data_IF_625628114003
#
_entry.id   IF_625628114003
#
_cell.length_a   1.000
_cell.length_b   1.000
_cell.length_c   1.000
_cell.angle_alpha   90.00
_cell.angle_beta   90.00
_cell.angle_gamma   90.00
#
_symmetry.space_group_name_H-M   'P 1'
#
loop_
_entity.id
_entity.type
_entity.pdbx_description
1 polymer ?
#
# COMPACT_ATOMS: atom_id res chain seq x y z
N UNK A 1 -0.59 4.37 -5.85
CA UNK A 1 -1.25 3.83 -4.80
C UNK A 1 -2.56 3.24 -5.48
N UNK A 2 -3.07 2.14 -5.14
CA UNK A 2 -3.90 1.09 -5.52
C UNK A 2 -3.97 0.57 -4.27
N UNK A 3 -5.62 1.21 -4.00
CA UNK A 3 -6.34 0.99 -2.90
C UNK A 3 -7.51 -0.26 -3.13
N UNK A 4 -7.55 -1.79 -2.70
CA UNK A 4 -8.22 -2.50 -2.63
C UNK A 4 -9.12 -2.84 -1.47
N UNK A 5 -10.44 -2.71 -1.63
CA UNK A 5 -11.59 -2.84 -0.52
C UNK A 5 -12.41 -1.57 0.59
N UNK A 6 -12.59 -0.96 0.11
CA UNK A 6 -13.45 0.07 0.98
C UNK A 6 -13.77 0.42 2.44
N UNK A 7 -13.58 1.46 2.90
CA UNK A 7 -14.54 2.16 3.76
C UNK A 7 -14.37 3.78 3.87
N UNK A 8 -15.10 4.46 3.97
CA UNK A 8 -15.21 6.15 3.70
C UNK A 8 -14.73 6.67 5.05
N UNK A 9 -12.89 6.95 4.89
CA UNK A 9 -12.19 8.31 5.64
C UNK A 9 -11.14 8.11 5.36
N UNK A 10 -10.71 9.32 4.23
CA UNK A 10 -9.32 10.20 4.53
C UNK A 10 -7.92 9.88 3.74
N UNK A 11 -8.45 10.21 2.18
CA UNK A 11 -7.49 11.14 2.00
C UNK A 11 -8.77 12.06 0.23
N UNK A 12 -8.49 12.73 0.06
CA UNK A 12 -9.39 13.36 -0.84
C UNK A 12 -9.46 12.76 -2.15
N UNK A 13 -10.02 11.67 -2.55
CA UNK A 13 -10.34 10.89 -3.67
C UNK A 13 -9.86 9.42 -3.18
N UNK A 14 -9.71 8.56 -2.20
CA UNK A 14 -9.32 7.69 -1.99
C UNK A 14 -10.00 7.09 -0.49
N UNK A 15 -11.10 6.08 -0.33
CA UNK A 15 -11.29 5.71 1.13
C UNK A 15 -10.47 4.72 1.33
N UNK A 16 -9.75 4.88 2.59
CA UNK A 16 -8.83 3.76 2.64
C UNK A 16 -8.77 3.86 4.71
N UNK A 17 -8.88 2.41 5.07
CA UNK A 17 -9.70 2.06 6.60
C UNK A 17 -9.08 0.80 7.13
N UNK A 18 -9.20 0.74 8.12
CA UNK A 18 -8.54 -0.91 9.06
C UNK A 18 -9.21 -1.22 8.02
N UNK A 19 -8.74 -2.35 7.55
CA UNK A 19 -8.10 -3.51 7.08
C UNK A 19 -7.60 -3.85 5.67
N UNK A 20 -8.02 -2.27 5.29
CA UNK A 20 -7.39 -2.36 3.87
C UNK A 20 -5.71 -2.33 4.14
N UNK A 21 -5.52 -2.95 2.65
CA UNK A 21 -4.21 -3.40 2.18
C UNK A 21 -3.39 -2.34 1.34
N UNK A 22 -2.12 -1.53 2.25
CA UNK A 22 -1.52 -0.31 1.03
C UNK A 22 0.03 -1.11 0.85
N UNK A 23 0.19 -1.32 -0.57
CA UNK A 23 1.22 -1.52 -0.81
C UNK A 23 2.27 -0.19 -0.91
N UNK A 24 3.29 -0.23 -0.53
CA UNK A 24 4.39 0.92 -0.32
C UNK A 24 5.89 0.92 -0.78
N UNK A 25 6.96 1.03 -1.47
CA UNK A 25 8.24 0.97 -1.39
C UNK A 25 8.12 0.60 -0.09
N UNK A 26 9.64 -0.11 -0.14
CA UNK A 26 10.71 -0.66 1.22
C UNK A 26 11.27 0.85 1.27
N UNK A 27 11.95 1.34 0.25
CA UNK A 27 12.61 2.43 0.24
C UNK A 27 11.79 3.74 -0.13
N UNK A 28 11.22 4.20 0.98
CA UNK A 28 10.31 5.35 0.99
C UNK A 28 10.82 6.20 2.91
N UNK A 29 10.56 7.11 2.28
CA UNK A 29 10.03 8.34 3.84
C UNK A 29 9.23 7.60 5.00
N UNK A 30 9.48 7.25 6.20
CA UNK A 30 9.31 6.85 7.32
C UNK A 30 7.41 7.49 7.11
N UNK A 31 7.33 8.68 7.03
CA UNK A 31 6.17 9.14 7.31
C UNK A 31 4.76 8.61 5.99
N UNK A 32 5.32 8.07 4.92
CA UNK A 32 4.21 7.14 4.24
C UNK A 32 3.74 5.95 4.77
N UNK A 33 4.53 5.43 5.46
CA UNK A 33 3.95 4.38 6.62
C UNK A 33 3.32 4.49 7.45
N UNK A 34 3.95 5.86 8.37
CA UNK A 34 2.83 6.47 9.57
C UNK A 34 1.50 6.70 8.93
N UNK A 35 1.55 7.68 7.95
CA UNK A 35 0.15 7.65 7.49
C UNK A 35 -0.76 6.34 7.32
N UNK A 36 -0.55 5.43 6.89
CA UNK A 36 -1.05 4.06 6.35
C UNK A 36 -1.33 3.58 7.66
N UNK A 37 -0.62 3.42 8.78
CA UNK A 37 -0.60 2.85 10.25
C UNK A 37 -1.66 3.53 10.88
N UNK A 38 -1.87 4.80 11.12
CA UNK A 38 -2.33 5.96 11.19
C UNK A 38 -3.88 6.05 11.22
N UNK A 39 -4.08 5.81 9.45
CA UNK A 39 -5.70 4.89 9.04
C UNK A 39 -5.95 3.83 9.57
N UNK A 40 -5.23 3.19 10.02
CA UNK A 40 -5.46 1.87 10.58
C UNK A 40 -5.55 0.61 9.29
N UNK A 41 -4.73 0.67 8.33
CA UNK A 41 -4.47 0.42 6.72
C UNK A 41 -3.36 -0.09 7.70
N UNK A 42 -3.70 -1.71 6.65
CA UNK A 42 -1.80 -2.71 6.55
C UNK A 42 -0.61 -2.28 5.61
N UNK A 43 0.37 -1.89 5.97
CA UNK A 43 1.47 -1.43 4.93
C UNK A 43 1.85 -2.46 4.16
N UNK A 44 1.95 -3.17 2.98
CA UNK A 44 2.83 -4.06 2.39
C UNK A 44 3.75 -3.36 1.40
N UNK A 45 5.14 -4.05 1.94
CA UNK A 45 6.05 -3.01 1.50
C UNK A 45 6.84 -4.02 0.68
N UNK A 46 7.33 -3.28 -0.49
CA UNK A 46 7.51 -3.87 -2.16
C UNK A 46 8.61 -3.66 -2.02
N UNK A 47 9.75 -4.42 -2.72
CA UNK A 47 11.11 -4.18 -3.14
C UNK A 47 11.35 -3.36 -4.14
N UNK A 48 12.28 -2.50 -4.24
CA UNK A 48 12.74 -1.97 -5.48
C UNK A 48 13.78 -1.83 -6.40
N UNK A 49 13.87 -1.59 -7.53
CA UNK A 49 14.69 -1.93 -8.39
C UNK A 49 15.74 -1.38 -8.16
N UNK A 50 17.20 -1.66 -8.01
CA UNK A 50 18.51 -1.78 -7.64
C UNK A 50 19.16 -0.38 -8.09
N UNK A 51 18.97 -0.17 -9.16
CA UNK A 51 19.45 0.86 -9.72
C UNK A 51 18.65 1.82 -10.21
N UNK A 52 17.10 2.15 -10.04
CA UNK A 52 16.23 3.22 -10.26
C UNK A 52 16.19 3.78 -8.78
N UNK A 53 16.07 2.86 -7.80
CA UNK A 53 15.32 3.04 -6.34
C UNK A 53 13.47 3.18 -6.86
N UNK A 54 13.46 2.87 -8.06
CA UNK A 54 11.63 2.69 -8.14
C UNK A 54 10.69 2.12 -8.50
N UNK A 55 9.83 1.25 -7.86
CA UNK A 55 8.89 -0.26 -7.69
C UNK A 55 8.50 0.20 -9.44
N UNK A 56 8.73 -1.31 -9.74
CA UNK A 56 7.98 -1.74 -11.04
C UNK A 56 6.81 -2.59 -10.96
N UNK A 57 5.92 -2.37 -12.01
CA UNK A 57 4.70 -3.00 -12.42
C UNK A 57 4.87 -4.09 -11.41
N UNK A 58 5.92 -5.12 -12.59
CA UNK A 58 5.98 -6.81 -11.76
C UNK A 58 5.93 -6.91 -10.86
N UNK A 59 7.11 -6.16 -9.79
CA UNK A 59 6.92 -6.25 -8.21
C UNK A 59 5.94 -5.63 -7.37
N UNK A 60 5.31 -4.91 -8.22
CA UNK A 60 3.49 -4.78 -7.19
C UNK A 60 2.50 -5.65 -8.10
N UNK A 61 2.44 -6.22 -9.25
CA UNK A 61 1.67 -7.17 -9.15
C UNK A 61 1.81 -8.79 -8.33
N UNK A 62 3.24 -8.87 -8.36
CA UNK A 62 4.12 -10.14 -7.85
C UNK A 62 3.19 -9.67 -6.07
N UNK A 63 3.30 -8.79 -5.49
CA UNK A 63 2.89 -8.95 -3.98
C UNK A 63 1.01 -8.22 -3.96
N UNK A 64 0.50 -8.52 -4.88
CA UNK A 64 -0.84 -8.28 -5.01
C UNK A 64 -1.53 -9.73 -4.56
N UNK A 65 -1.61 -10.03 -2.83
CA UNK A 65 -2.15 -11.35 -2.92
C UNK A 65 -3.66 -10.96 -3.19
N UNK A 66 -4.58 -12.03 -3.59
CA UNK A 66 -6.26 -12.25 -3.51
C UNK A 66 -6.31 -12.20 -2.02
N UNK A 67 -6.93 -11.95 -1.09
CA UNK A 67 -7.39 -12.07 -0.19
C UNK A 67 -8.52 -13.03 -0.02
N UNK A 68 -8.14 -13.94 0.51
CA UNK A 68 -9.47 -15.04 0.40
C UNK A 68 -10.95 -14.55 1.24
N UNK A 69 -11.60 -14.47 0.31
CA UNK A 69 -13.14 -14.07 0.90
C UNK A 69 -13.38 -14.75 2.65
N UNK A 70 -13.68 -13.78 3.36
CA UNK A 70 -14.09 -14.24 4.99
C UNK A 70 -15.41 -13.63 4.76
#
# INVERSE_FOLDING_TARGET
>A
MFCYSGNAFGFVGISIGPGDEVITPSQTWVSTINMICLLGAEPIMVDVDRDTLMVSAETIKKSITPKPEQ
#
